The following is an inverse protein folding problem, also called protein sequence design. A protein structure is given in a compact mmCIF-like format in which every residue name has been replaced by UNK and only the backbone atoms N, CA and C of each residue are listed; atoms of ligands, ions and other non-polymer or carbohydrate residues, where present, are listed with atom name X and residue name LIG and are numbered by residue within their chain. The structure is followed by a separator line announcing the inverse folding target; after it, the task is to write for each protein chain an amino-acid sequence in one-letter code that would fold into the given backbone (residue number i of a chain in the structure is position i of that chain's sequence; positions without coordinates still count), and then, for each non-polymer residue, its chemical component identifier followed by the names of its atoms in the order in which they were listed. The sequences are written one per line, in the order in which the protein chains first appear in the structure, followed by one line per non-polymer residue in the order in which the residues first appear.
data_IF_342489474267
#
_entry.id   IF_342489474267
#
_cell.length_a   1.000
_cell.length_b   1.000
_cell.length_c   1.000
_cell.angle_alpha   90.00
_cell.angle_beta   90.00
_cell.angle_gamma   90.00
#
_symmetry.space_group_name_H-M   'P 1'
#
loop_
_entity.id
_entity.type
_entity.pdbx_description
1 polymer ?
#
# COMPACT_ATOMS: atom_id res chain seq x y z
N UNK A 1 -17.18 11.90 4.36
CA UNK A 1 -15.63 11.96 5.27
C UNK A 1 -14.75 12.46 4.43
N UNK A 2 -13.90 12.71 5.50
CA UNK A 2 -12.48 13.40 5.64
C UNK A 2 -11.82 12.63 4.80
N UNK A 3 -10.80 12.85 4.03
CA UNK A 3 -9.55 12.09 3.42
C UNK A 3 -8.69 11.38 3.70
N UNK A 4 -8.45 11.76 5.17
CA UNK A 4 -7.41 10.95 5.89
C UNK A 4 -8.16 9.61 6.30
N UNK A 5 -8.91 9.23 6.79
CA UNK A 5 -9.35 7.55 7.04
C UNK A 5 -9.15 7.07 5.37
N UNK A 6 -9.68 7.04 4.37
CA UNK A 6 -9.99 6.67 3.48
C UNK A 6 -8.41 6.28 2.86
N UNK A 7 -7.09 7.06 3.07
CA UNK A 7 -5.90 7.13 3.12
C UNK A 7 -5.07 6.25 4.22
N UNK A 8 -5.67 6.09 5.64
CA UNK A 8 -4.92 5.29 6.11
C UNK A 8 -5.10 3.93 6.20
N UNK A 9 -6.74 3.99 5.78
CA UNK A 9 -6.77 2.44 5.81
C UNK A 9 -6.17 1.68 3.69
N UNK A 10 -5.84 2.43 2.98
CA UNK A 10 -5.51 1.88 2.07
C UNK A 10 -3.97 1.56 2.10
N UNK A 11 -3.56 2.33 2.92
CA UNK A 11 -1.88 2.69 3.20
C UNK A 11 -1.65 1.09 3.87
N UNK A 12 -2.36 1.11 5.05
CA UNK A 12 -2.48 -0.27 5.97
C UNK A 12 -2.72 -1.71 4.48
N UNK A 13 -3.78 -1.54 4.02
CA UNK A 13 -4.41 -2.87 3.00
C UNK A 13 -3.34 -2.71 2.14
N UNK A 14 -2.32 -1.81 1.62
CA UNK A 14 -1.38 -2.13 0.88
C UNK A 14 0.08 -2.58 1.18
N UNK A 15 0.06 -2.28 2.61
CA UNK A 15 1.30 -3.06 3.29
C UNK A 15 0.69 -4.44 3.72
N UNK A 16 -0.61 -4.69 4.11
CA UNK A 16 -0.76 -5.75 4.20
C UNK A 16 -0.47 -7.11 3.06
N UNK A 17 -1.00 -6.36 1.70
CA UNK A 17 -1.15 -7.08 0.35
C UNK A 17 0.12 -7.33 0.25
N UNK A 18 1.35 -6.28 0.29
CA UNK A 18 2.90 -6.81 0.22
C UNK A 18 3.17 -7.86 1.03
N UNK A 19 3.59 -7.93 2.22
CA UNK A 19 3.50 -8.76 3.48
C UNK A 19 2.97 -10.32 2.35
N UNK A 20 1.70 -10.00 2.66
CA UNK A 20 1.22 -11.49 1.88
C UNK A 20 1.68 -12.11 0.52
N UNK A 21 2.15 -11.03 -0.52
CA UNK A 21 3.14 -11.19 -1.78
C UNK A 21 4.48 -11.83 -1.34
N UNK A 22 4.92 -11.30 -0.91
CA UNK A 22 6.73 -11.71 -0.15
C UNK A 22 6.24 -13.15 1.01
N UNK A 23 5.31 -13.05 1.46
CA UNK A 23 5.15 -14.46 2.71
C UNK A 23 5.85 -13.98 3.81
N UNK A 24 6.43 -12.86 4.11
CA UNK A 24 7.14 -12.62 5.13
C UNK A 24 6.74 -10.84 5.56
N UNK A 25 6.85 -11.04 7.07
CA UNK A 25 7.10 -9.56 7.41
C UNK A 25 8.08 -9.21 7.64
N UNK A 26 8.08 -7.87 6.42
CA UNK A 26 9.60 -6.86 6.55
C UNK A 26 9.44 -5.64 6.59
N UNK A 27 10.33 -4.43 7.27
CA UNK A 27 10.11 -3.37 6.75
C UNK A 27 9.75 -3.26 5.66
N UNK A 28 8.90 -1.73 5.39
CA UNK A 28 8.74 -1.68 4.25
C UNK A 28 7.79 0.09 4.67
N UNK A 29 8.21 1.27 4.05
CA UNK A 29 8.07 2.34 4.15
C UNK A 29 7.14 2.94 2.44
N UNK A 30 6.16 3.64 2.76
CA UNK A 30 5.64 4.46 1.92
C UNK A 30 6.44 5.61 0.71
N UNK A 31 6.55 5.38 -0.79
CA UNK A 31 7.46 6.17 -1.24
C UNK A 31 6.13 6.89 -1.83
N UNK A 32 5.52 6.67 -2.16
CA UNK A 32 4.45 7.07 -2.89
C UNK A 32 2.82 6.45 -3.49
N UNK A 33 2.03 7.37 -2.68
CA UNK A 33 0.72 6.44 -2.30
C UNK A 33 -0.36 7.54 -2.98
N UNK A 34 -1.03 7.50 -3.91
CA UNK A 34 -2.13 8.18 -4.80
C UNK A 34 -2.99 7.87 -4.95
N UNK A 35 -4.04 8.44 -4.45
CA UNK A 35 -5.66 8.15 -4.08
C UNK A 35 -6.27 9.05 -4.82
N UNK A 36 -6.65 8.46 -5.95
CA UNK A 36 -8.06 9.32 -6.99
C UNK A 36 -9.39 9.24 -6.29
N UNK A 37 -9.99 10.19 -5.69
CA UNK A 37 -11.40 10.37 -5.43
C UNK A 37 -12.63 10.21 -6.47
N UNK A 38 -13.06 9.61 -6.80
CA UNK A 38 -13.77 9.54 -7.62
C UNK A 38 -15.54 10.15 -7.82
N UNK A 39 -15.83 9.34 -6.21
CA UNK A 39 -17.10 10.43 -5.90
C UNK A 39 -16.99 10.51 -4.09
N UNK A 40 -18.03 11.17 -3.37
CA UNK A 40 -18.33 10.86 -2.08
C UNK A 40 -18.51 9.33 -1.50
N UNK A 41 -18.13 8.95 -0.48
CA UNK A 41 -19.06 7.94 0.26
C UNK A 41 -20.04 8.13 0.80
N UNK A 42 -20.49 7.18 0.35
CA UNK A 42 -22.02 7.12 1.69
C UNK A 42 -22.13 7.43 2.71
N UNK A 43 -23.34 8.32 2.81
CA UNK A 43 -23.30 8.95 4.68
C UNK A 43 -24.09 7.16 5.17
N UNK A 44 -23.04 7.28 6.81
CA UNK A 44 -23.33 5.98 7.50
C UNK A 44 -22.70 4.58 7.09
N UNK A 45 -22.23 4.31 5.67
CA UNK A 45 -21.79 3.54 5.64
C UNK A 45 -20.56 3.36 5.42
N UNK A 46 -20.32 1.75 5.84
CA UNK A 46 -18.45 1.16 5.83
C UNK A 46 -17.95 1.19 4.65
N UNK A 47 -16.53 1.88 4.93
CA UNK A 47 -15.95 1.30 3.39
C UNK A 47 -14.76 0.50 3.82
N UNK A 48 -15.03 -0.29 2.97
CA UNK A 48 -13.77 -1.23 2.28
C UNK A 48 -13.09 -0.97 1.86
N UNK A 49 -11.34 -1.68 2.14
CA UNK A 49 -10.09 -1.49 0.86
C UNK A 49 -9.71 -2.36 0.52
N UNK A 50 -9.54 -2.77 -1.06
CA UNK A 50 -8.79 -3.73 -1.37
C UNK A 50 -7.75 -3.60 -1.89
N UNK A 51 -6.72 -4.08 -1.41
CA UNK A 51 -5.16 -4.11 -2.40
C UNK A 51 -4.70 -5.18 -2.96
N UNK A 52 -4.26 -4.86 -3.89
CA UNK A 52 -2.99 -5.84 -4.67
C UNK A 52 -1.82 -5.40 -4.89
N UNK A 53 -0.65 -6.26 -4.04
CA UNK A 53 0.88 -6.16 -5.14
C UNK A 53 0.61 -7.06 -6.32
N UNK A 54 0.94 -6.55 -6.79
CA UNK A 54 1.32 -6.90 -8.84
C UNK A 54 2.92 -7.08 -8.76
N UNK A 55 3.64 -6.41 -8.32
CA UNK A 55 5.14 -6.72 -8.19
C UNK A 55 5.82 -6.69 -7.38
N UNK A 56 6.47 -7.09 -7.08
CA UNK A 56 7.74 -6.90 -6.01
C UNK A 56 9.04 -7.06 -6.74
N UNK A 57 10.09 -6.31 -6.49
CA UNK A 57 11.27 -5.74 -7.10
C UNK A 57 12.22 -6.59 -5.92
N UNK A 58 13.81 -5.80 -6.19
CA UNK A 58 14.65 -6.25 -5.35
C UNK A 58 14.23 -4.81 -4.21
N UNK A 59 14.18 -3.59 -4.73
CA UNK A 59 14.07 -2.26 -3.57
C UNK A 59 12.83 -1.83 -3.20
N UNK A 60 11.96 -2.04 -4.17
CA UNK A 60 10.40 -1.60 -4.06
C UNK A 60 9.10 -2.75 -4.35
N UNK A 61 8.24 -2.46 -3.90
CA UNK A 61 6.71 -3.04 -4.44
C UNK A 61 5.63 -1.85 -4.39
N UNK A 62 5.14 -3.11 -5.79
CA UNK A 62 4.10 -1.80 -6.91
C UNK A 62 2.60 -2.79 -6.29
N UNK A 63 1.97 -1.16 -5.86
CA UNK A 63 0.32 -1.47 -5.27
C UNK A 63 -0.75 -1.13 -6.35
N UNK A 64 -1.70 -1.73 -6.57
CA UNK A 64 -2.97 -1.25 -7.03
C UNK A 64 -4.20 -1.59 -6.52
N UNK A 65 -5.45 -0.98 -5.93
CA UNK A 65 -6.48 -0.71 -5.13
C UNK A 65 -7.48 -0.22 -5.18
N UNK A 66 -8.64 -0.52 -4.75
CA UNK A 66 -9.98 0.47 -4.36
C UNK A 66 -10.54 0.70 -3.42
N UNK A 67 -11.06 1.50 -3.05
CA UNK A 67 -12.17 1.88 -1.80
C UNK A 67 -13.35 2.11 -1.77
N UNK A 68 -14.37 1.33 -1.65
CA UNK A 68 -15.79 1.29 -1.90
C UNK A 68 -16.32 1.25 -0.47
N UNK A 69 -17.90 1.89 -0.89
CA UNK A 69 -18.56 1.61 0.50
C UNK A 69 -19.89 0.83 0.08
N UNK A 70 -19.99 -0.28 -0.28
CA UNK A 70 -20.18 -1.50 -1.07
C UNK A 70 -20.61 -2.59 -1.44
N UNK A 71 -19.97 -1.64 -2.76
CA UNK A 71 -20.16 -2.18 -4.07
C UNK A 71 -18.52 -1.70 -5.26
N UNK A 72 -18.48 -2.69 -5.50
CA UNK A 72 -16.34 -2.80 -5.39
C UNK A 72 -16.78 -2.37 -7.40
N UNK A 73 -17.59 -2.51 -8.15
CA UNK A 73 -17.71 -1.67 -9.31
C UNK A 73 -18.24 -0.37 -9.40
N UNK A 74 -18.69 0.07 -8.02
CA UNK A 74 -18.79 2.04 -8.02
C UNK A 74 -17.72 2.07 -6.52
N UNK A 75 -16.40 2.54 -7.51
CA UNK A 75 -15.97 2.78 -6.27
C UNK A 75 -15.88 4.01 -5.83
N UNK A 76 -15.14 4.39 -4.43
CA UNK A 76 -15.18 6.04 -3.66
C UNK A 76 -13.57 6.40 -4.48
N UNK A 77 -12.80 5.95 -4.24
CA UNK A 77 -11.77 5.79 -4.49
C UNK A 77 -10.74 5.00 -5.52
N UNK A 78 -9.48 5.17 -6.50
CA UNK A 78 -8.64 4.09 -6.47
C UNK A 78 -7.06 4.34 -5.40
N UNK A 79 -6.44 3.43 -6.10
CA UNK A 79 -5.30 3.73 -5.45
C UNK A 79 -4.05 3.14 -6.24
N UNK A 80 -3.48 3.87 -6.38
CA UNK A 80 -1.70 3.44 -6.75
C UNK A 80 -0.90 3.62 -5.34
N UNK A 81 0.37 2.99 -5.60
CA UNK A 81 0.78 3.37 -4.77
C UNK A 81 2.33 2.68 -4.67
N UNK A 82 3.71 2.44 -4.19
CA UNK A 82 5.02 2.24 -4.32
C UNK A 82 5.16 2.68 -2.76
N UNK A 83 5.71 0.84 -2.86
CA UNK A 83 6.33 0.87 -1.73
C UNK A 83 8.36 0.86 -0.86
N UNK A 84 8.95 1.18 -0.64
CA UNK A 84 10.74 0.85 -0.59
C UNK A 84 10.40 -0.27 0.49
N UNK A 85 11.54 -1.48 0.42
CA UNK A 85 11.69 -2.65 1.05
C UNK A 85 13.08 -1.59 2.03
N UNK A 86 12.76 -1.85 3.54
CA UNK A 86 13.54 -1.63 3.97
C UNK A 86 14.54 -2.83 4.63
N UNK A 87 15.36 -3.41 3.78
CA UNK A 87 15.92 -4.70 3.88
C UNK A 87 16.63 -4.91 2.73
N UNK A 88 18.42 -5.34 3.36
CA UNK A 88 19.36 -6.03 2.34
C UNK A 88 19.86 -4.92 1.87
N UNK A 89 20.35 -3.74 2.72
CA UNK A 89 21.57 -2.56 2.20
C UNK A 89 22.11 -2.51 3.58
N UNK A 90 22.34 -3.79 4.50
CA UNK A 90 23.72 -3.94 4.73
C UNK A 90 24.56 -5.02 3.86
N UNK A 91 25.15 -4.24 2.71
CA UNK A 91 25.87 -4.77 2.21
C UNK A 91 27.46 -4.51 3.61
N UNK A 92 27.71 -5.28 4.27
CA UNK A 92 28.84 -5.59 5.52
C UNK A 92 29.93 -5.36 4.51
N UNK A 93 30.31 -4.75 3.33
CA UNK A 93 31.38 -4.48 2.90
C UNK A 93 32.78 -4.07 4.41
N UNK A 94 33.31 -5.51 4.70
CA UNK A 94 34.22 -5.59 5.57
C UNK A 94 35.61 -4.74 5.22
N UNK A 95 35.25 -3.91 6.33
CA UNK A 95 36.22 -2.67 6.28
C UNK A 95 37.57 -3.57 6.40
N UNK A 96 38.56 -3.34 5.47
CA UNK A 96 40.10 -4.48 5.06
C UNK A 96 41.03 -4.07 6.71
N UNK A 97 41.08 -4.73 7.58
CA UNK A 97 42.05 -4.79 8.15
C UNK A 97 42.30 -4.02 9.24
N UNK A 98 41.80 -3.58 10.34
CA UNK A 98 42.71 -3.59 11.26
C UNK A 98 43.99 -3.99 12.09
#
# INVERSE_FOLDING_TARGET
LASGPILSLMDMASGLAIWKAMNRFEPIATLDLRVDYVRPAREGSPVFGRSQCYRVTRSAAFVRGLAHDGDASDPVAHIQAVFMKIGQSADKRELPGE
#
